data_IF_535247732253
#
_entry.id   IF_535247732253
#
_cell.length_a   1.000
_cell.length_b   1.000
_cell.length_c   1.000
_cell.angle_alpha   90.00
_cell.angle_beta   90.00
_cell.angle_gamma   90.00
#
_symmetry.space_group_name_H-M   'P 1'
#
loop_
_entity.id
_entity.type
_entity.pdbx_description
1 polymer ?
#
# COMPACT_ATOMS: atom_id res chain seq x y z
N UNK A 1 26.69 18.93 -13.05
CA UNK A 1 25.74 19.13 -11.99
C UNK A 1 25.19 17.55 -11.81
N UNK A 2 25.48 17.10 -10.61
CA UNK A 2 24.97 15.30 -10.24
C UNK A 2 23.65 15.88 -10.38
N UNK A 3 22.77 14.41 -11.14
CA UNK A 3 21.45 14.54 -11.09
C UNK A 3 21.17 13.83 -9.53
N UNK A 4 20.48 14.96 -8.76
CA UNK A 4 19.54 14.19 -8.05
C UNK A 4 18.59 12.88 -8.26
N UNK A 5 19.34 11.78 -7.64
CA UNK A 5 18.63 10.64 -7.74
C UNK A 5 17.31 10.69 -7.47
N UNK A 6 15.82 11.13 -8.02
CA UNK A 6 14.50 11.22 -7.36
C UNK A 6 14.29 9.75 -6.48
N UNK A 7 14.06 10.04 -5.49
CA UNK A 7 13.79 9.15 -4.29
C UNK A 7 12.82 7.98 -4.82
N UNK A 8 12.88 7.03 -5.09
CA UNK A 8 11.35 6.18 -5.15
C UNK A 8 10.36 6.61 -4.11
N UNK A 9 8.78 6.65 -4.21
CA UNK A 9 7.91 6.29 -3.44
C UNK A 9 7.95 5.52 -2.00
N UNK A 10 8.22 4.58 -2.32
CA UNK A 10 8.92 3.25 -1.07
C UNK A 10 9.50 3.89 -0.67
N UNK A 11 11.05 4.18 -1.09
CA UNK A 11 12.24 4.43 -0.17
C UNK A 11 12.09 5.65 0.56
N UNK A 12 11.09 7.00 -0.10
CA UNK A 12 10.61 7.90 0.87
C UNK A 12 9.95 7.75 2.60
N UNK A 13 8.61 6.66 1.75
CA UNK A 13 7.80 6.12 3.18
C UNK A 13 8.66 5.19 4.09
N UNK A 14 9.49 4.91 3.64
CA UNK A 14 10.09 3.65 5.20
C UNK A 14 10.94 4.47 5.68
N UNK A 15 12.36 5.58 4.80
CA UNK A 15 12.81 6.33 5.72
C UNK A 15 12.09 7.18 6.37
N UNK A 16 10.77 7.73 6.12
CA UNK A 16 9.84 8.87 7.01
C UNK A 16 9.75 7.53 7.99
N UNK A 17 8.86 6.56 7.90
CA UNK A 17 8.45 5.89 9.14
C UNK A 17 9.30 5.13 9.80
N UNK A 18 10.76 5.25 9.50
CA UNK A 18 12.05 4.91 10.46
C UNK A 18 12.27 6.28 11.04
N UNK A 19 11.91 7.66 10.70
CA UNK A 19 12.21 8.62 11.52
C UNK A 19 10.99 8.89 12.30
N UNK A 20 10.17 8.50 11.91
CA UNK A 20 8.97 9.33 12.50
C UNK A 20 8.53 7.95 14.01
N UNK A 21 9.46 6.35 13.96
CA UNK A 21 9.22 5.76 14.92
C UNK A 21 8.12 5.12 14.22
N UNK A 22 7.56 5.09 13.71
CA UNK A 22 5.75 5.04 13.41
C UNK A 22 5.54 3.11 13.62
N UNK A 23 5.42 2.72 14.57
CA UNK A 23 4.92 1.42 14.85
C UNK A 23 3.60 1.28 15.92
N UNK A 24 2.64 0.38 15.74
CA UNK A 24 2.35 -0.61 14.34
C UNK A 24 2.32 0.47 13.28
N UNK A 25 2.47 -0.27 12.34
CA UNK A 25 2.22 0.31 10.67
C UNK A 25 0.48 1.12 11.19
N UNK A 26 0.43 2.47 10.04
CA UNK A 26 -0.94 2.46 10.11
C UNK A 26 -1.32 2.94 8.61
N UNK A 27 -2.07 2.75 8.35
CA UNK A 27 -2.72 2.94 6.65
C UNK A 27 -2.54 4.61 6.58
N UNK A 28 -1.99 5.36 5.52
CA UNK A 28 -2.34 6.67 4.99
C UNK A 28 -3.31 6.64 3.99
N UNK A 29 -4.44 7.06 4.07
CA UNK A 29 -5.72 7.64 2.98
C UNK A 29 -5.21 8.92 2.25
N UNK A 30 -5.44 8.61 0.61
CA UNK A 30 -4.78 10.11 0.17
C UNK A 30 -6.06 11.04 0.54
N UNK A 31 -7.01 10.63 1.08
CA UNK A 31 -7.78 11.84 1.31
C UNK A 31 -7.70 12.78 2.72
N UNK A 32 -7.34 11.98 3.53
CA UNK A 32 -6.60 12.40 4.71
C UNK A 32 -5.26 13.00 4.70
N UNK A 33 -4.66 13.13 3.60
CA UNK A 33 -3.04 13.83 3.51
C UNK A 33 -3.69 15.20 3.47
N UNK A 34 -3.04 16.08 3.51
CA UNK A 34 -3.27 17.85 3.59
C UNK A 34 -2.86 18.24 1.95
N UNK A 35 -3.36 18.67 1.27
CA UNK A 35 -2.79 19.01 0.23
C UNK A 35 -3.06 18.38 -1.32
N UNK A 36 -3.75 17.35 -0.79
CA UNK A 36 -3.79 16.24 -2.35
C UNK A 36 -4.95 16.84 -2.56
N UNK A 37 -5.25 17.09 -4.21
CA UNK A 37 -6.30 17.11 -4.95
C UNK A 37 -7.42 16.54 -4.72
N UNK A 38 -8.67 16.49 -4.92
CA UNK A 38 -10.27 15.56 -4.89
C UNK A 38 -9.59 14.47 -5.71
N UNK A 39 -9.26 14.42 -6.99
CA UNK A 39 -8.91 13.46 -7.40
C UNK A 39 -8.08 12.70 -7.08
N UNK A 40 -7.36 12.89 -6.47
CA UNK A 40 -6.20 11.70 -5.75
C UNK A 40 -6.47 11.16 -4.61
N UNK A 41 -7.90 11.33 -4.58
CA UNK A 41 -8.64 11.03 -2.82
C UNK A 41 -9.25 9.60 -3.82
N UNK A 42 -8.99 9.01 -5.28
CA UNK A 42 -9.54 7.38 -5.54
C UNK A 42 -7.96 6.96 -5.83
N UNK A 43 -7.31 7.51 -5.32
CA UNK A 43 -5.67 6.95 -5.59
C UNK A 43 -5.51 5.57 -4.31
N UNK A 44 -4.68 4.75 -4.37
CA UNK A 44 -4.63 3.63 -3.64
C UNK A 44 -4.44 4.06 -2.06
N UNK A 45 -4.58 4.27 -0.89
CA UNK A 45 -4.10 4.13 0.55
C UNK A 45 -2.63 3.39 0.63
N UNK A 46 -1.68 3.44 1.41
CA UNK A 46 -0.36 3.39 1.44
C UNK A 46 -0.22 2.42 2.82
N UNK A 47 0.78 1.84 3.45
CA UNK A 47 1.18 1.17 4.22
C UNK A 47 2.59 0.57 4.09
N UNK A 48 2.96 1.06 5.29
CA UNK A 48 4.02 1.18 5.29
C UNK A 48 4.67 -0.14 6.28
N UNK A 49 5.53 -0.63 6.12
CA UNK A 49 6.04 -1.67 6.73
C UNK A 49 7.50 -1.71 6.54
N UNK A 50 8.16 -1.27 8.15
CA UNK A 50 9.49 -0.85 8.39
C UNK A 50 9.76 -0.96 9.92
N UNK A 51 10.00 -2.26 10.36
CA UNK A 51 10.11 -3.14 11.97
C UNK A 51 11.14 -2.39 12.45
N UNK A 52 12.58 -2.16 11.39
CA UNK A 52 13.45 -1.82 11.76
C UNK A 52 13.20 -0.17 12.70
N UNK A 53 12.19 0.80 12.69
CA UNK A 53 12.10 1.60 13.23
C UNK A 53 11.81 1.43 14.56
N UNK A 54 11.60 0.24 15.62
CA UNK A 54 11.80 -0.34 16.73
C UNK A 54 13.21 -0.46 17.37
N UNK A 55 14.07 -0.59 16.26
CA UNK A 55 15.36 -1.06 16.63
C UNK A 55 16.18 -0.08 16.93
N UNK A 56 17.08 0.04 18.36
CA UNK A 56 17.74 0.90 18.88
C UNK A 56 18.86 2.12 17.66
N UNK A 57 19.59 1.20 16.98
CA UNK A 57 20.09 2.00 15.84
C UNK A 57 19.59 1.89 14.66
N UNK A 58 17.91 1.80 14.32
CA UNK A 58 17.14 1.95 13.47
C UNK A 58 17.63 1.33 12.39
N UNK A 59 18.81 -0.13 12.46
CA UNK A 59 18.64 -1.18 11.83
C UNK A 59 18.30 -2.12 11.31
N UNK A 60 17.70 -3.01 10.27
CA UNK A 60 17.22 -4.23 10.36
C UNK A 60 17.93 -5.26 10.86
N UNK A 61 17.09 -6.11 11.42
CA UNK A 61 17.87 -7.55 12.02
C UNK A 61 18.32 -8.71 11.01
N UNK A 62 19.66 -9.24 11.30
CA UNK A 62 19.93 -10.50 10.41
C UNK A 62 19.05 -11.51 10.63
N UNK A 63 18.70 -11.69 9.21
CA UNK A 63 17.90 -13.21 9.97
C UNK A 63 18.73 -14.78 9.20
N UNK A 64 19.57 -14.46 8.88
CA UNK A 64 20.74 -15.54 8.89
C UNK A 64 21.21 -16.05 10.06
N UNK A 65 21.14 -17.44 10.42
CA UNK A 65 21.40 -17.79 11.25
C UNK A 65 23.13 -17.83 11.51
N UNK A 66 23.17 -18.00 12.87
CA UNK A 66 24.40 -16.97 13.51
C UNK A 66 24.71 -15.90 12.86
N UNK A 67 24.27 -14.96 12.02
CA UNK A 67 24.90 -13.88 11.48
C UNK A 67 24.40 -12.38 12.77
N UNK A 68 25.57 -12.16 12.85
CA UNK A 68 25.68 -11.00 13.98
C UNK A 68 25.81 -9.67 12.91
N UNK A 69 25.73 -9.56 11.47
CA UNK A 69 26.02 -8.25 10.37
C UNK A 69 24.99 -7.32 10.23
N UNK A 70 25.07 -6.01 10.54
CA UNK A 70 24.29 -5.25 9.85
C UNK A 70 23.74 -5.27 8.38
N UNK A 71 22.68 -5.81 7.85
CA UNK A 71 22.21 -5.77 6.38
C UNK A 71 22.24 -4.51 5.58
N UNK A 72 22.55 -4.68 4.56
CA UNK A 72 22.39 -3.57 3.57
C UNK A 72 21.12 -2.79 3.24
N UNK A 73 21.20 -2.32 2.66
CA UNK A 73 19.43 -1.99 1.79
C UNK A 73 19.78 -2.74 0.43
N UNK A 74 19.09 -3.44 0.03
CA UNK A 74 19.32 -3.86 -1.45
C UNK A 74 18.34 -3.16 -2.46
N UNK A 75 17.16 -2.81 -1.89
CA UNK A 75 15.97 -2.44 -2.81
C UNK A 75 14.87 -1.86 -1.91
N UNK A 76 13.98 -0.85 -1.68
CA UNK A 76 12.58 -0.75 -1.62
C UNK A 76 12.08 -1.23 -2.48
N UNK A 77 11.06 -2.23 -2.14
CA UNK A 77 10.02 -2.11 -2.67
C UNK A 77 8.37 -2.62 -2.14
N UNK A 78 7.70 -2.32 -3.19
CA UNK A 78 6.23 -1.60 -3.25
C UNK A 78 5.18 -3.38 -3.66
N UNK A 79 4.25 -3.30 -3.03
CA UNK A 79 3.20 -4.70 -3.75
C UNK A 79 1.74 -4.05 -3.41
N UNK A 80 0.91 -4.16 -4.37
CA UNK A 80 -0.65 -4.13 -4.08
C UNK A 80 -0.90 -4.91 -3.55
N UNK A 81 -1.96 -5.09 -2.24
CA UNK A 81 -2.26 -5.98 -1.15
C UNK A 81 -4.43 -6.19 -1.77
N UNK A 82 -5.08 -6.80 -1.28
CA UNK A 82 -6.51 -6.42 -1.22
C UNK A 82 -6.82 -6.24 0.02
N UNK A 83 -7.52 -5.59 0.33
CA UNK A 83 -8.09 -5.24 1.36
C UNK A 83 -9.62 -5.29 1.22
N UNK A 84 -10.59 -5.23 1.93
CA UNK A 84 -12.03 -5.08 2.51
C UNK A 84 -12.92 -4.10 1.50
N UNK A 85 -12.06 -2.73 1.69
CA UNK A 85 -12.80 -1.43 1.09
C UNK A 85 -12.42 -1.37 0.04
N UNK A 86 -11.00 -1.45 -0.57
CA UNK A 86 -10.31 -1.04 -1.93
C UNK A 86 -9.57 -1.99 -1.88
N UNK A 87 -8.08 -1.42 -2.82
CA UNK A 87 -7.14 -1.92 -2.51
C UNK A 87 -5.78 -1.55 -1.77
N UNK A 88 -4.43 -1.51 -1.10
CA UNK A 88 -4.00 -0.93 -0.34
C UNK A 88 -2.40 -1.62 -1.15
N UNK A 89 -1.41 -0.14 -1.10
CA UNK A 89 0.12 -0.33 -1.67
C UNK A 89 0.55 -0.72 -0.18
N UNK A 90 1.62 -2.06 -0.04
CA UNK A 90 2.27 -2.11 0.70
C UNK A 90 3.62 -1.32 0.61
N UNK A 91 4.15 -0.67 0.95
CA UNK A 91 5.86 -0.34 0.92
C UNK A 91 6.81 -1.02 2.13
N UNK A 92 7.96 -2.00 1.80
CA UNK A 92 8.73 -2.54 2.37
C UNK A 92 10.05 -2.38 1.95
N UNK A 93 10.95 -2.96 2.76
CA UNK A 93 12.54 -2.76 2.38
C UNK A 93 12.92 -4.36 1.90
N UNK A 94 13.66 -4.30 1.13
CA UNK A 94 14.50 -6.06 0.33
C UNK A 94 15.96 -5.58 1.21
N UNK A 95 16.67 -6.49 2.32
CA UNK A 95 17.55 -6.27 2.43
C UNK A 95 19.24 -7.32 2.47
N UNK A 96 20.46 -7.04 2.25
CA UNK A 96 21.32 -8.27 1.84
C UNK A 96 22.11 -8.30 3.19
N UNK A 97 22.09 -9.56 3.28
CA UNK A 97 23.56 -9.94 5.04
C UNK A 97 24.55 -9.71 4.24
N UNK A 98 25.40 -8.39 4.93
CA UNK A 98 27.04 -8.54 4.85
C UNK A 98 27.74 -9.74 5.10
N UNK A 99 27.77 -10.27 5.62
CA UNK A 99 28.55 -11.48 6.06
C UNK A 99 28.44 -12.68 5.17
N UNK A 100 29.30 -13.55 5.40
CA UNK A 100 30.12 -14.78 4.59
C UNK A 100 28.78 -14.91 3.35
N UNK A 101 27.59 -15.44 3.75
CA UNK A 101 26.19 -16.12 3.30
C UNK A 101 25.90 -15.25 1.92
N UNK A 102 25.82 -13.98 2.09
CA UNK A 102 25.27 -12.69 1.68
C UNK A 102 23.77 -12.82 1.04
N UNK A 103 23.17 -13.66 1.57
CA UNK A 103 21.42 -14.08 1.21
C UNK A 103 20.73 -12.43 1.52
N UNK A 104 19.80 -12.69 0.60
CA UNK A 104 19.01 -11.28 0.71
C UNK A 104 17.76 -11.69 1.14
N UNK A 105 17.37 -10.73 1.82
CA UNK A 105 15.50 -11.38 2.44
C UNK A 105 14.90 -9.85 2.48
N UNK A 106 13.05 -9.62 2.75
CA UNK A 106 12.42 -8.81 2.87
C UNK A 106 12.08 -8.60 4.27
N UNK A 107 11.27 -7.86 4.66
CA UNK A 107 10.85 -7.14 6.04
C UNK A 107 9.58 -8.00 6.38
N UNK A 108 8.70 -7.81 5.04
CA UNK A 108 8.02 -8.95 4.78
C UNK A 108 7.78 -10.24 4.58
N UNK A 109 8.49 -11.20 4.83
CA UNK A 109 9.45 -12.73 4.58
C UNK A 109 8.75 -12.94 5.67
N UNK A 110 8.43 -14.30 5.26
CA UNK A 110 8.14 -15.37 6.32
C UNK A 110 9.11 -15.21 8.00
N UNK A 111 10.47 -16.18 6.96
CA UNK A 111 11.43 -15.76 8.18
C UNK A 111 12.26 -14.54 9.21
N UNK A 112 11.57 -13.33 8.60
CA UNK A 112 11.82 -11.97 9.23
C UNK A 112 10.21 -12.17 9.53
N UNK A 113 9.36 -11.96 9.83
CA UNK A 113 8.03 -11.91 10.66
C UNK A 113 8.27 -12.51 11.56
N UNK A 114 8.81 -14.05 11.71
CA UNK A 114 8.78 -14.94 12.57
C UNK A 114 9.92 -14.71 13.54
N UNK A 115 10.92 -13.49 13.12
CA UNK A 115 12.46 -13.40 14.24
C UNK A 115 11.56 -12.60 15.33
N UNK A 116 10.48 -12.20 15.50
CA UNK A 116 10.01 -11.19 16.68
C UNK A 116 8.74 -11.64 16.60
N UNK A 117 8.08 -11.90 17.78
CA UNK A 117 6.31 -12.37 17.93
C UNK A 117 5.65 -10.93 17.89
N UNK A 118 6.21 -9.95 18.17
CA UNK A 118 5.58 -8.33 17.68
C UNK A 118 5.74 -8.29 16.26
N UNK A 119 6.77 -8.49 15.25
CA UNK A 119 6.19 -8.47 14.19
C UNK A 119 5.28 -9.64 13.68
N UNK A 120 4.95 -10.67 13.75
CA UNK A 120 3.65 -11.26 13.58
C UNK A 120 2.46 -10.80 13.82
N UNK A 121 2.53 -10.11 15.12
CA UNK A 121 0.63 -9.58 15.55
C UNK A 121 0.80 -8.15 15.05
N UNK A 122 1.56 -7.92 14.46
CA UNK A 122 1.34 -6.59 14.07
C UNK A 122 1.58 -6.26 12.70
N UNK A 123 1.73 -7.04 12.13
CA UNK A 123 1.60 -7.41 10.47
C UNK A 123 0.52 -7.65 9.63
N UNK A 124 -0.49 -6.60 9.04
CA UNK A 124 -1.93 -6.94 9.10
C UNK A 124 -2.16 -7.84 7.69
N UNK A 125 -1.13 -8.63 6.74
CA UNK A 125 -1.57 -8.92 5.69
C UNK A 125 -0.98 -10.57 5.57
N UNK A 126 -1.82 -11.27 5.38
CA UNK A 126 -1.86 -12.70 4.99
C UNK A 126 -0.82 -12.52 3.31
N UNK A 127 0.31 -13.19 2.91
CA UNK A 127 0.79 -12.68 1.67
C UNK A 127 0.65 -14.03 0.95
N UNK A 128 0.64 -13.69 -0.49
CA UNK A 128 1.17 -15.32 -1.34
C UNK A 128 2.34 -14.18 -2.06
N UNK A 129 3.13 -15.43 -3.04
CA UNK A 129 3.86 -14.84 -4.05
C UNK A 129 3.42 -13.42 -5.03
N UNK A 130 2.40 -14.09 -5.33
CA UNK A 130 1.76 -13.11 -6.60
C UNK A 130 0.70 -12.20 -5.91
N UNK A 131 -0.03 -12.22 -4.55
CA UNK A 131 -0.64 -11.34 -4.31
C UNK A 131 -0.90 -10.89 -2.55
N UNK A 132 -1.32 -10.36 -2.40
CA UNK A 132 -1.44 -10.31 -1.01
C UNK A 132 -3.10 -10.24 -0.16
N UNK A 133 -3.94 -10.60 0.75
CA UNK A 133 -5.00 -9.98 1.43
C UNK A 133 -4.50 -9.57 2.99
N UNK A 134 -5.89 -8.77 3.60
CA UNK A 134 -5.68 -7.84 4.60
C UNK A 134 -5.96 -9.29 5.86
N UNK A 135 -5.82 -9.17 7.09
CA UNK A 135 -6.67 -10.01 7.68
C UNK A 135 -8.05 -9.63 7.93
N UNK A 136 -8.22 -8.68 7.89
CA UNK A 136 -9.87 -8.45 8.06
C UNK A 136 -10.56 -8.56 6.69
N UNK A 137 -9.79 -9.05 5.46
CA UNK A 137 -10.30 -9.73 4.44
C UNK A 137 -10.45 -11.14 4.49
N UNK A 138 -9.90 -11.56 4.76
CA UNK A 138 -9.53 -13.42 5.31
C UNK A 138 -10.47 -13.68 6.27
N UNK A 139 -10.88 -12.38 7.73
CA UNK A 139 -12.23 -12.34 8.43
C UNK A 139 -13.58 -12.94 7.47
N UNK A 140 -13.73 -11.76 6.87
CA UNK A 140 -15.01 -12.06 5.75
C UNK A 140 -15.22 -13.12 5.55
N UNK A 141 -13.97 -13.83 4.20
CA UNK A 141 -13.97 -14.40 3.36
C UNK A 141 -13.93 -16.11 3.74
N UNK A 142 -13.29 -16.14 5.65
CA UNK A 142 -13.47 -17.27 6.56
C UNK A 142 -15.26 -17.45 6.93
N UNK A 143 -15.55 -16.85 7.47
CA UNK A 143 -16.92 -16.23 8.24
C UNK A 143 -17.55 -16.54 6.22
N UNK A 144 -17.33 -15.81 5.66
CA UNK A 144 -18.20 -16.60 4.47
C UNK A 144 -18.04 -17.73 3.86
N UNK A 145 -16.69 -18.79 3.98
CA UNK A 145 -16.93 -20.39 4.31
C UNK A 145 -18.25 -20.96 4.88
N UNK A 146 -18.63 -20.50 6.30
CA UNK A 146 -18.87 -21.02 7.45
C UNK A 146 -20.47 -20.56 7.31
N UNK A 147 -20.81 -20.02 6.14
CA UNK A 147 -22.10 -19.34 6.28
C UNK A 147 -22.90 -19.86 5.07
N UNK A 148 -24.65 -19.87 5.06
CA UNK A 148 -25.36 -20.03 4.55
C UNK A 148 -25.19 -19.43 2.86
N UNK A 149 -24.44 -18.08 2.68
CA UNK A 149 -24.65 -17.33 1.58
C UNK A 149 -22.90 -18.04 1.09
N UNK A 150 -22.19 -19.03 1.91
CA UNK A 150 -20.57 -19.43 0.90
C UNK A 150 -19.95 -17.83 0.75
N UNK A 151 -19.06 -18.06 0.17
CA UNK A 151 -18.24 -17.00 -0.52
C UNK A 151 -18.21 -16.01 -1.48
N UNK A 152 -19.39 -16.43 -2.09
CA UNK A 152 -20.48 -15.68 -2.71
C UNK A 152 -20.76 -14.48 -2.14
N UNK A 153 -21.33 -14.55 -1.07
CA UNK A 153 -21.95 -14.14 -0.22
C UNK A 153 -20.95 -12.60 0.52
N UNK A 154 -19.79 -13.00 0.89
CA UNK A 154 -18.51 -12.98 1.41
C UNK A 154 -18.19 -11.49 0.36
N UNK A 155 -18.34 -11.92 -1.04
CA UNK A 155 -17.61 -11.47 -2.12
C UNK A 155 -18.34 -10.32 -2.49
N UNK A 156 -19.66 -10.66 -2.18
CA UNK A 156 -21.04 -9.26 -2.39
C UNK A 156 -20.95 -8.56 -1.12
N UNK A 157 -21.01 -8.95 0.28
CA UNK A 157 -20.41 -7.85 1.31
C UNK A 157 -19.23 -6.86 1.00
N UNK A 158 -17.97 -7.56 0.54
CA UNK A 158 -16.73 -6.85 0.22
C UNK A 158 -17.04 -5.46 -0.66
N UNK A 159 -18.22 -6.33 -1.59
CA UNK A 159 -18.10 -5.37 -3.09
C UNK A 159 -19.24 -4.33 -2.72
N UNK A 160 -20.13 -4.97 -1.98
CA UNK A 160 -20.77 -3.33 -1.31
C UNK A 160 -19.85 -2.43 -0.80
N UNK A 161 -19.02 -3.16 0.07
CA UNK A 161 -17.97 -1.90 1.22
C UNK A 161 -17.09 -1.11 0.41
N UNK A 162 -16.61 -2.03 -0.48
CA UNK A 162 -16.45 -1.31 -2.11
C UNK A 162 -17.31 0.31 -2.21
N UNK A 163 -18.48 -0.28 -2.63
CA UNK A 163 -19.35 0.80 -3.08
C UNK A 163 -19.82 1.72 -2.77
N UNK A 164 -19.90 1.46 -1.07
CA UNK A 164 -19.79 2.52 -0.12
C UNK A 164 -19.08 3.58 0.12
N UNK A 165 -17.60 2.80 0.06
CA UNK A 165 -16.52 3.62 0.22
C UNK A 165 -16.26 4.77 -1.28
N UNK A 166 -16.58 3.82 -2.32
CA UNK A 166 -16.38 5.01 -4.00
C UNK A 166 -17.23 6.35 -3.66
N UNK A 167 -19.09 6.16 -3.33
CA UNK A 167 -19.92 7.22 -3.13
C UNK A 167 -19.23 7.79 -2.09
N UNK A 168 -19.18 7.13 -0.73
CA UNK A 168 -18.32 7.96 0.22
C UNK A 168 -17.82 9.58 -0.16
N UNK A 169 -16.43 8.75 -0.86
CA UNK A 169 -15.14 9.88 -1.45
C UNK A 169 -16.15 10.57 -2.51
N UNK A 170 -17.06 10.09 -3.13
CA UNK A 170 -17.49 11.16 -4.07
C UNK A 170 -18.58 12.47 -3.56
N UNK A 171 -19.16 12.10 -2.04
CA UNK A 171 -19.67 12.95 -1.41
C UNK A 171 -18.55 14.17 -0.83
N UNK A 172 -17.41 13.48 -0.53
CA UNK A 172 -16.71 14.41 -0.39
C UNK A 172 -16.05 15.22 -1.33
N UNK A 173 -15.91 15.03 -1.87
CA UNK A 173 -15.13 15.52 -3.42
C UNK A 173 -16.36 16.62 -4.03
N UNK A 174 -17.64 16.40 -3.79
CA UNK A 174 -18.41 17.55 -4.43
C UNK A 174 -18.14 18.35 -3.36
N UNK A 175 -18.44 18.09 -1.86
CA UNK A 175 -18.82 18.75 -0.27
C UNK A 175 -17.53 19.93 -0.98
N UNK A 176 -16.40 19.26 -0.69
CA UNK A 176 -14.78 20.24 -1.27
C UNK A 176 -14.52 20.82 -2.96
N UNK A 177 -14.95 20.69 -3.78
CA UNK A 177 -15.46 21.29 -4.97
C UNK A 177 -16.02 23.02 -4.70
N UNK A 178 -17.43 22.42 -4.22
CA UNK A 178 -18.59 23.71 -3.31
C UNK A 178 -17.50 24.70 -2.70
N UNK A 179 -16.65 24.11 -2.03
CA UNK A 179 -15.61 25.21 -0.87
C UNK A 179 -14.99 26.21 -1.96
N UNK A 180 -14.73 25.09 -2.60
CA UNK A 180 -13.46 25.53 -3.41
C UNK A 180 -13.77 26.47 -4.62
N UNK A 181 -15.11 26.69 -4.66
CA UNK A 181 -16.17 27.68 -6.13
C UNK A 181 -16.73 28.74 -4.94
N UNK A 182 -16.47 28.68 -3.57
CA UNK A 182 -17.01 30.08 -3.32
C UNK A 182 -15.22 31.16 -3.23
N UNK A 183 -14.30 30.42 -2.93
CA UNK A 183 -13.01 30.94 -3.72
C UNK A 183 -12.43 31.22 -4.91
N UNK A 184 -13.19 30.49 -6.16
CA UNK A 184 -12.42 30.36 -7.56
C UNK A 184 -14.25 30.02 -7.93
N UNK A 185 -14.66 30.92 -8.50
CA UNK A 185 -15.83 30.68 -9.28
C UNK A 185 -15.57 29.84 -10.39
N UNK A 186 -14.54 30.08 -11.21
CA UNK A 186 -14.18 28.81 -12.40
C UNK A 186 -13.24 27.79 -11.56
N UNK A 187 -13.43 27.20 -10.23
CA UNK A 187 -12.97 26.27 -10.19
C UNK A 187 -13.76 24.67 -10.75
N UNK A 188 -13.25 24.16 -11.65
CA UNK A 188 -13.92 23.51 -12.20
C UNK A 188 -12.55 21.55 -11.65
N UNK A 189 -13.09 20.87 -11.14
CA UNK A 189 -12.07 19.41 -10.66
C UNK A 189 -11.88 18.63 -11.86
N UNK A 190 -10.77 18.12 -11.94
CA UNK A 190 -10.55 16.83 -12.52
C UNK A 190 -12.02 15.61 -12.19
N UNK A 191 -12.08 14.81 -13.09
CA UNK A 191 -13.77 14.62 -13.49
C UNK A 191 -13.16 13.05 -12.29
N UNK A 192 -13.75 12.67 -11.26
CA UNK A 192 -13.63 11.51 -10.73
C UNK A 192 -13.50 10.02 -11.20
N UNK A 193 -12.59 9.24 -11.04
CA UNK A 193 -12.46 8.03 -11.57
C UNK A 193 -13.74 7.06 -11.95
N UNK A 194 -14.42 6.64 -13.01
CA UNK A 194 -15.30 5.97 -12.93
C UNK A 194 -15.06 4.26 -12.04
N UNK A 195 -16.18 4.11 -11.49
CA UNK A 195 -15.95 2.93 -10.15
C UNK A 195 -15.46 1.42 -10.77
N UNK A 196 -15.50 1.39 -11.73
CA UNK A 196 -14.68 0.09 -12.63
C UNK A 196 -13.51 0.45 -12.93
N UNK A 197 -13.01 1.81 -13.09
CA UNK A 197 -11.61 2.21 -13.55
C UNK A 197 -10.88 1.82 -11.65
N UNK A 198 -11.57 2.18 -10.63
CA UNK A 198 -11.03 2.42 -9.58
C UNK A 198 -10.79 1.01 -9.16
N UNK A 199 -11.41 -0.13 -9.07
CA UNK A 199 -11.74 -1.37 -9.10
C UNK A 199 -10.69 -2.06 -9.74
N UNK A 200 -10.17 -2.18 -11.22
CA UNK A 200 -9.27 -2.26 -12.02
C UNK A 200 -8.01 -2.97 -11.36
N UNK A 201 -7.78 -3.96 -11.51
CA UNK A 201 -6.12 -3.88 -11.26
C UNK A 201 -5.12 -3.77 -11.53
N UNK A 202 -5.72 -2.96 -12.96
CA UNK A 202 -4.61 -2.25 -14.04
C UNK A 202 -4.30 -0.81 -13.13
N UNK A 203 -5.46 -0.27 -12.57
CA UNK A 203 -5.61 1.55 -11.97
C UNK A 203 -4.37 1.63 -11.27
N UNK A 204 -3.26 2.41 -11.54
CA UNK A 204 -2.20 3.13 -11.14
C UNK A 204 -2.45 5.00 -11.05
N UNK A 205 -3.27 5.41 -9.96
CA UNK A 205 -3.25 6.81 -10.41
C UNK A 205 -2.25 7.40 -10.16
N UNK A 206 -1.50 7.86 -11.23
CA UNK A 206 -0.52 9.03 -11.29
C UNK A 206 0.64 8.10 -12.10
N UNK A 207 0.58 7.32 -12.65
CA UNK A 207 1.31 6.78 -14.05
C UNK A 207 0.96 6.99 -14.92
N UNK A 208 1.71 7.97 -15.75
CA UNK A 208 1.27 8.17 -17.40
C UNK A 208 1.15 6.33 -17.62
N UNK A 209 0.15 6.11 -18.24
CA UNK A 209 0.56 4.76 -19.13
C UNK A 209 1.33 5.32 -20.37
N UNK A 210 2.81 5.17 -20.33
CA UNK A 210 3.47 4.82 -21.20
C UNK A 210 3.83 3.29 -21.93
N UNK A 211 2.30 2.87 -22.47
CA UNK A 211 2.64 2.20 -23.40
C UNK A 211 2.02 2.16 -24.63
N UNK A 212 3.13 2.15 -25.62
CA UNK A 212 2.78 2.49 -26.87
C UNK A 212 1.35 2.12 -27.70
N UNK A 213 1.04 3.16 -28.35
CA UNK A 213 -0.04 2.60 -30.03
C UNK A 213 0.56 2.44 -30.12
N UNK A 214 0.63 0.60 -30.76
CA UNK A 214 1.15 0.08 -32.28
C UNK A 214 -0.21 0.04 -32.79
N UNK A 215 -0.45 1.39 -33.57
CA UNK A 215 -1.40 1.40 -34.77
C UNK A 215 -0.85 0.63 -35.63
N UNK A 216 -1.74 -0.59 -35.34
CA UNK A 216 -2.52 -1.66 -36.45
C UNK A 216 -3.37 -0.83 -37.76
N UNK A 217 -2.29 -0.34 -38.97
CA UNK A 217 -3.06 0.17 -39.72
C UNK A 217 -2.48 -0.95 -41.18
N UNK A 218 -3.72 -1.51 -41.83
CA UNK A 218 -3.81 -2.67 -42.88
C UNK A 218 -2.58 -2.28 -44.08
#
# INVERSE_FOLDING_TARGET
MKSMSRTSPAQAAVVETIARRQFPPLRSYPEMISGTLPSEWFGFPTLTWAPECLEPNRKPKCVVIACRCVPKVKQYKQRTVEDVEQRTVLYYARYQCTGGAKKSFSTNSDVYLSSSKLFVLNFPYLLTYKTGISSDMFDILYDGMLSIKGIAGAVANVERRRQKRYYGLLSRVGVQVEVSREDDRAYSPLLPPNRSTVHDKSYVFGRRSFDGVVVNSH
#
